data_IF_639592657340
#
_entry.id   IF_639592657340
#
_cell.length_a   1.000
_cell.length_b   1.000
_cell.length_c   1.000
_cell.angle_alpha   90.00
_cell.angle_beta   90.00
_cell.angle_gamma   90.00
#
_symmetry.space_group_name_H-M   'P 1'
#
loop_
_entity.id
_entity.type
_entity.pdbx_description
1 polymer ?
#
# COMPACT_ATOMS: atom_id res chain seq x y z
N UNK A 1 15.19 -5.98 -13.88
CA UNK A 1 13.71 -4.88 -14.66
C UNK A 1 13.78 -4.25 -13.22
N UNK A 2 13.38 -2.47 -13.45
CA UNK A 2 12.88 -1.92 -12.63
C UNK A 2 11.70 -1.13 -13.37
N UNK A 3 10.62 -1.34 -12.73
CA UNK A 3 9.20 -0.57 -13.41
C UNK A 3 9.12 1.10 -11.68
N UNK A 4 9.08 2.07 -12.31
CA UNK A 4 8.83 3.11 -11.50
C UNK A 4 7.24 3.59 -12.01
N UNK A 5 6.67 3.79 -11.19
CA UNK A 5 5.30 4.06 -11.45
C UNK A 5 4.61 3.81 -12.80
N UNK A 6 4.87 2.23 -13.58
CA UNK A 6 4.61 1.86 -14.57
C UNK A 6 5.72 2.29 -15.67
N UNK A 7 6.61 3.16 -15.66
CA UNK A 7 7.30 3.66 -16.45
C UNK A 7 8.89 2.26 -16.40
N UNK A 8 8.96 0.92 -17.37
CA UNK A 8 9.91 1.04 -17.21
C UNK A 8 11.44 1.44 -17.40
N UNK A 9 12.38 0.58 -16.56
CA UNK A 9 14.10 0.88 -16.72
C UNK A 9 14.78 -0.34 -16.95
N UNK A 10 14.62 -0.37 -18.16
CA UNK A 10 15.16 -2.24 -18.40
C UNK A 10 15.81 -1.72 -19.54
N UNK A 11 16.82 -1.25 -19.77
CA UNK A 11 17.67 -1.40 -21.20
C UNK A 11 18.96 -1.31 -20.69
N UNK A 12 20.20 -1.03 -21.84
CA UNK A 12 22.01 -0.84 -21.52
C UNK A 12 21.99 0.43 -21.31
N UNK A 13 20.73 1.03 -21.26
CA UNK A 13 20.85 2.65 -20.64
C UNK A 13 20.66 2.51 -18.94
N UNK A 14 20.17 1.80 -18.39
CA UNK A 14 19.66 1.61 -17.04
C UNK A 14 19.98 0.48 -16.71
N UNK A 15 20.84 0.22 -15.49
CA UNK A 15 21.37 -0.85 -15.22
C UNK A 15 21.07 -0.83 -13.86
N UNK A 16 20.04 -1.83 -12.97
CA UNK A 16 19.86 -1.61 -11.44
C UNK A 16 21.11 -2.50 -11.13
N UNK A 17 21.60 -1.83 -10.06
CA UNK A 17 23.30 -2.21 -9.65
C UNK A 17 22.95 -2.88 -8.34
N UNK A 18 22.37 -2.19 -7.68
CA UNK A 18 21.71 -2.44 -5.92
C UNK A 18 20.62 -2.07 -5.62
N UNK A 19 19.68 -2.98 -4.66
CA UNK A 19 18.45 -1.69 -4.38
C UNK A 19 18.40 -2.13 -3.30
N UNK A 20 19.44 -1.66 -2.60
CA UNK A 20 19.16 -1.78 -0.47
C UNK A 20 18.87 -3.03 -0.34
N UNK A 21 18.87 -3.26 1.49
CA UNK A 21 18.41 -4.28 1.64
C UNK A 21 17.13 -4.90 1.96
N UNK A 22 16.30 -5.53 1.84
CA UNK A 22 15.07 -6.17 2.06
C UNK A 22 14.69 -5.97 2.79
N UNK A 23 13.73 -4.89 4.46
CA UNK A 23 14.01 -5.58 5.68
C UNK A 23 12.13 -5.86 5.92
N UNK A 24 12.16 -6.89 7.27
CA UNK A 24 11.17 -7.41 7.16
C UNK A 24 10.09 -5.87 8.07
N UNK A 25 9.04 -6.03 7.92
CA UNK A 25 8.56 -4.43 8.60
C UNK A 25 8.35 -5.04 9.99
N UNK A 26 9.07 -4.02 10.73
CA UNK A 26 9.82 -3.76 11.83
C UNK A 26 8.11 -2.79 12.58
N UNK A 27 7.38 -3.95 13.95
CA UNK A 27 6.68 -2.95 14.62
C UNK A 27 7.06 -1.45 15.31
N UNK A 28 6.87 -0.63 15.50
CA UNK A 28 7.19 0.80 16.02
C UNK A 28 7.25 0.47 17.47
N UNK A 29 7.90 0.70 18.18
CA UNK A 29 8.28 0.48 19.72
C UNK A 29 7.88 2.13 20.24
N UNK A 30 7.07 1.69 21.66
CA UNK A 30 6.51 3.41 21.89
C UNK A 30 7.64 3.55 23.31
N UNK A 31 7.69 2.22 23.72
CA UNK A 31 8.89 2.57 25.11
C UNK A 31 9.73 0.83 25.15
N UNK A 32 10.50 1.45 25.86
CA UNK A 32 11.46 0.38 26.39
C UNK A 32 11.49 0.31 27.95
N UNK A 33 11.06 -0.60 28.58
CA UNK A 33 10.69 -0.46 30.30
C UNK A 33 11.83 -1.84 30.96
N UNK A 34 12.84 -1.07 31.53
CA UNK A 34 13.86 -2.14 32.53
C UNK A 34 12.90 -1.66 33.87
N UNK A 35 12.61 -3.54 34.34
CA UNK A 35 12.03 -4.17 35.46
C UNK A 35 12.94 -3.91 36.82
N UNK A 36 12.95 -3.58 37.78
CA UNK A 36 13.99 -3.53 38.56
C UNK A 36 13.76 -5.11 39.55
N UNK A 37 15.02 -6.11 39.15
CA UNK A 37 15.07 -7.55 39.25
C UNK A 37 14.81 -8.16 38.59
N UNK A 38 14.26 -7.97 37.32
CA UNK A 38 14.40 -8.61 35.94
C UNK A 38 15.40 -9.21 34.72
N UNK A 39 15.43 -9.73 34.62
CA UNK A 39 16.81 -9.62 33.35
C UNK A 39 15.73 -9.29 31.97
N UNK A 40 16.45 -8.10 31.45
CA UNK A 40 16.07 -7.99 30.22
C UNK A 40 14.91 -6.49 30.51
N UNK A 41 14.34 -5.78 29.35
CA UNK A 41 13.64 -4.82 29.38
C UNK A 41 12.10 -5.36 28.27
N UNK A 42 11.02 -5.08 29.23
CA UNK A 42 9.96 -5.05 28.69
C UNK A 42 9.74 -4.09 27.44
N UNK A 43 9.17 -4.29 26.23
CA UNK A 43 9.49 -4.07 25.04
C UNK A 43 8.01 -3.40 24.58
N UNK A 44 7.56 -2.32 25.20
CA UNK A 44 6.31 -2.21 24.10
C UNK A 44 5.84 -1.35 22.81
N UNK A 45 5.03 -1.98 21.93
CA UNK A 45 5.07 -1.71 20.64
C UNK A 45 3.67 -1.34 20.59
N UNK A 46 3.51 0.09 19.56
CA UNK A 46 2.09 0.12 18.87
C UNK A 46 2.30 -0.81 17.84
N UNK A 47 0.64 -0.53 17.28
CA UNK A 47 -0.05 -1.90 16.48
C UNK A 47 0.67 -1.22 15.09
N UNK A 48 1.38 -0.28 14.65
CA UNK A 48 1.60 0.53 13.33
C UNK A 48 3.28 -0.60 13.47
N UNK A 49 3.99 0.07 12.10
CA UNK A 49 4.96 -0.50 11.77
C UNK A 49 5.74 0.97 11.76
N UNK A 50 7.24 0.42 11.19
CA UNK A 50 7.90 1.64 10.99
C UNK A 50 8.27 1.17 9.13
N UNK A 51 8.55 2.54 8.56
CA UNK A 51 8.90 3.07 7.16
C UNK A 51 10.43 2.35 7.47
N UNK A 52 11.29 2.03 6.43
CA UNK A 52 13.10 2.12 5.87
C UNK A 52 12.59 2.51 4.82
N UNK A 53 14.35 3.47 5.31
CA UNK A 53 15.33 4.16 4.15
C UNK A 53 16.13 3.06 3.69
N UNK A 54 16.09 3.21 2.34
CA UNK A 54 16.68 2.30 1.32
C UNK A 54 17.26 3.44 0.45
N UNK A 55 18.81 2.72 -0.34
CA UNK A 55 19.29 3.43 -1.68
C UNK A 55 19.02 2.59 -3.14
N UNK A 56 18.68 2.93 -4.16
CA UNK A 56 18.92 2.39 -5.01
C UNK A 56 19.90 3.02 -6.06
N UNK A 57 20.47 2.03 -6.50
CA UNK A 57 21.97 2.16 -6.98
C UNK A 57 21.72 1.80 -8.56
N UNK A 58 21.76 2.58 -9.38
CA UNK A 58 21.22 2.22 -11.34
C UNK A 58 22.67 3.27 -11.66
N UNK A 59 22.86 2.50 -12.93
CA UNK A 59 24.17 2.86 -13.84
C UNK A 59 23.42 3.79 -14.61
N UNK A 60 23.58 4.80 -15.10
CA UNK A 60 23.05 5.07 -16.42
C UNK A 60 23.81 5.77 -17.16
N UNK A 61 23.43 5.70 -18.90
CA UNK A 61 24.62 5.08 -20.09
C UNK A 61 24.93 6.83 -20.20
N UNK A 62 23.90 7.65 -19.87
CA UNK A 62 24.25 9.21 -20.53
C UNK A 62 23.79 10.00 -19.30
N UNK A 63 24.20 11.10 -19.42
CA UNK A 63 23.71 12.09 -18.56
C UNK A 63 22.53 12.65 -18.47
N UNK A 64 21.77 12.76 -19.58
CA UNK A 64 20.21 13.42 -19.79
C UNK A 64 19.68 12.44 -20.06
N UNK A 65 19.81 11.31 -19.99
CA UNK A 65 18.65 10.13 -19.08
C UNK A 65 18.75 10.26 -17.55
N UNK A 66 19.59 10.71 -16.95
CA UNK A 66 19.59 11.00 -15.71
C UNK A 66 17.90 11.96 -15.23
N UNK A 67 17.61 12.52 -16.06
CA UNK A 67 16.31 13.33 -15.75
C UNK A 67 15.09 12.44 -16.44
N UNK A 68 15.02 12.27 -17.35
CA UNK A 68 14.31 10.63 -17.62
C UNK A 68 13.97 9.53 -16.44
N UNK A 69 14.76 9.44 -15.83
CA UNK A 69 14.72 8.81 -14.37
C UNK A 69 14.13 9.30 -13.14
N UNK A 70 15.00 10.65 -13.27
CA UNK A 70 13.82 11.63 -11.99
C UNK A 70 12.56 11.73 -12.34
N UNK A 71 12.13 12.18 -13.78
CA UNK A 71 10.91 13.01 -13.52
C UNK A 71 9.83 11.28 -13.49
N UNK A 72 10.23 10.29 -13.55
CA UNK A 72 9.32 8.76 -13.04
C UNK A 72 9.07 9.25 -11.54
N UNK A 73 9.91 9.63 -10.60
CA UNK A 73 8.92 9.68 -9.66
C UNK A 73 8.65 11.04 -9.25
N UNK A 74 7.31 10.32 -8.49
CA UNK A 74 6.79 11.80 -7.86
C UNK A 74 7.51 12.14 -6.47
N UNK A 75 6.96 12.43 -5.69
CA UNK A 75 7.21 13.23 -4.11
C UNK A 75 6.99 12.32 -3.23
N UNK A 76 5.76 11.57 -3.41
CA UNK A 76 5.32 10.57 -2.29
C UNK A 76 4.48 9.40 -3.28
N UNK A 77 4.34 7.98 -2.52
CA UNK A 77 3.62 7.24 -3.04
C UNK A 77 4.06 6.77 -4.48
N UNK A 78 5.66 6.14 -4.58
CA UNK A 78 6.32 5.69 -5.94
C UNK A 78 5.40 4.71 -6.01
N UNK A 79 5.09 3.56 -7.11
CA UNK A 79 5.25 2.68 -6.98
C UNK A 79 6.34 1.86 -7.81
N UNK A 80 6.81 0.72 -7.00
CA UNK A 80 7.76 0.42 -7.69
C UNK A 80 8.19 -1.46 -7.46
N UNK A 81 8.16 -1.78 -8.83
CA UNK A 81 8.40 -3.27 -9.25
C UNK A 81 9.57 -3.61 -9.55
N UNK A 82 9.93 -5.11 -9.10
CA UNK A 82 11.21 -5.41 -9.08
C UNK A 82 10.86 -7.20 -9.97
N UNK A 83 11.47 -6.94 -10.94
CA UNK A 83 11.37 -8.67 -11.74
C UNK A 83 12.08 -9.80 -11.09
N UNK A 84 12.47 -9.88 -10.35
CA UNK A 84 13.03 -10.93 -9.38
C UNK A 84 12.56 -10.89 -8.32
N UNK A 85 11.13 -10.44 -7.67
CA UNK A 85 9.91 -10.42 -7.13
C UNK A 85 9.03 -10.36 -8.00
N UNK A 86 8.54 -11.60 -7.96
CA UNK A 86 7.22 -11.47 -8.74
C UNK A 86 6.14 -11.21 -8.30
N UNK A 87 5.00 -10.78 -9.15
CA UNK A 87 3.79 -10.24 -8.66
C UNK A 87 3.52 -9.30 -7.55
N UNK A 88 4.62 -8.88 -7.00
CA UNK A 88 4.92 -7.89 -6.18
C UNK A 88 4.84 -6.55 -6.55
N UNK A 89 4.62 -5.35 -5.59
CA UNK A 89 4.99 -4.19 -5.90
C UNK A 89 5.62 -3.33 -4.02
N UNK A 90 6.38 -2.75 -4.16
CA UNK A 90 6.53 -1.36 -3.31
C UNK A 90 6.27 -0.21 -3.15
N UNK A 91 5.64 0.68 -2.31
CA UNK A 91 5.30 2.29 -1.89
C UNK A 91 6.50 2.69 -1.44
N UNK A 92 7.17 3.93 -2.16
CA UNK A 92 7.91 4.74 -1.03
C UNK A 92 8.00 5.71 -2.08
N UNK A 93 8.43 6.91 -1.16
CA UNK A 93 8.39 8.34 -0.85
C UNK A 93 9.79 8.81 -1.58
N UNK A 94 9.55 9.63 -2.73
CA UNK A 94 11.43 9.88 -2.58
C UNK A 94 11.82 10.92 -2.21
N UNK A 95 13.35 11.03 -1.44
CA UNK A 95 13.82 11.89 -0.57
C UNK A 95 14.75 12.33 -1.34
N UNK A 96 15.97 12.20 -1.83
CA UNK A 96 17.03 12.86 -2.81
C UNK A 96 17.66 11.49 -3.73
N UNK A 97 18.05 12.46 -4.87
CA UNK A 97 19.02 11.47 -6.38
C UNK A 97 19.98 12.14 -5.97
N UNK A 98 21.07 11.33 -6.25
CA UNK A 98 22.92 12.09 -6.27
C UNK A 98 23.21 11.03 -7.17
N UNK A 99 24.04 11.82 -7.98
CA UNK A 99 24.75 11.07 -9.21
C UNK A 99 26.16 11.34 -9.50
N UNK A 100 27.07 10.50 -9.59
CA UNK A 100 28.68 10.49 -9.91
C UNK A 100 28.87 9.97 -10.92
N UNK A 101 29.88 10.45 -11.80
CA UNK A 101 30.81 9.38 -12.91
C UNK A 101 31.10 8.30 -12.47
N UNK A 102 31.01 7.46 -13.24
CA UNK A 102 31.44 6.19 -13.46
C UNK A 102 32.06 5.59 -14.71
N UNK A 103 33.58 5.79 -14.67
CA UNK A 103 34.53 5.56 -15.69
C UNK A 103 33.85 6.68 -17.03
N UNK A 104 34.49 6.23 -18.02
CA UNK A 104 34.27 6.99 -19.18
C UNK A 104 32.83 7.37 -19.75
N UNK A 105 31.55 6.48 -19.28
CA UNK A 105 30.53 6.06 -20.32
C UNK A 105 29.39 5.88 -19.57
N UNK A 106 29.30 6.07 -18.23
CA UNK A 106 28.74 5.71 -16.97
C UNK A 106 28.60 6.72 -15.93
N UNK A 107 27.24 6.91 -15.36
CA UNK A 107 26.25 7.33 -14.34
C UNK A 107 26.54 6.79 -13.14
N UNK A 108 26.97 6.13 -11.88
CA UNK A 108 26.64 5.96 -10.82
C UNK A 108 24.89 7.00 -9.79
N UNK A 109 24.01 6.62 -10.09
CA UNK A 109 22.70 7.67 -9.75
C UNK A 109 22.33 6.90 -8.26
N UNK A 110 22.98 7.24 -7.69
CA UNK A 110 22.03 6.70 -6.48
C UNK A 110 20.60 7.33 -5.31
N UNK A 111 19.70 6.97 -5.56
CA UNK A 111 18.09 6.85 -5.21
C UNK A 111 17.87 6.77 -3.86
N UNK A 112 17.66 8.03 -3.26
CA UNK A 112 17.29 7.50 -1.75
C UNK A 112 15.75 7.54 -1.40
N UNK A 113 15.38 6.84 -0.99
CA UNK A 113 13.64 6.18 -1.10
C UNK A 113 13.37 6.03 0.64
N UNK A 114 11.87 6.06 1.26
CA UNK A 114 11.37 5.92 2.30
C UNK A 114 10.45 5.46 1.78
N UNK A 115 10.34 3.86 2.10
CA UNK A 115 9.74 2.44 1.58
C UNK A 115 8.72 2.39 2.54
N UNK A 116 7.11 2.15 2.36
CA UNK A 116 6.12 1.70 3.45
C UNK A 116 7.04 0.40 3.89
N UNK A 117 6.21 0.05 5.11
CA UNK A 117 6.60 -1.22 5.09
C UNK A 117 6.27 -2.48 4.93
N UNK A 118 5.43 -2.30 4.00
CA UNK A 118 4.68 -3.75 3.67
C UNK A 118 5.50 -3.93 2.25
N UNK A 119 5.39 -5.11 1.47
CA UNK A 119 5.61 -5.42 0.43
C UNK A 119 3.52 -5.74 -0.25
N UNK A 120 3.28 -5.03 -1.35
CA UNK A 120 2.45 -5.07 -1.68
C UNK A 120 1.61 -6.41 -2.77
N UNK A 121 0.75 -7.00 -2.71
CA UNK A 121 0.64 -7.36 -4.16
C UNK A 121 -0.05 -6.80 -5.45
N UNK A 122 1.09 -6.87 -6.64
CA UNK A 122 0.60 -6.39 -7.71
C UNK A 122 -0.58 -6.16 -8.33
N UNK A 123 -1.31 -7.17 -7.89
CA UNK A 123 -3.07 -6.89 -8.65
C UNK A 123 -3.73 -8.01 -7.73
N UNK A 124 -4.15 -7.44 -6.59
CA UNK A 124 -5.07 -8.41 -5.24
C UNK A 124 -6.13 -9.55 -5.82
N UNK A 125 -6.53 -8.75 -7.14
CA UNK A 125 -7.85 -9.57 -7.95
C UNK A 125 -8.82 -8.23 -6.80
N UNK A 126 -10.16 -8.46 -7.97
CA UNK A 126 -11.39 -8.20 -6.90
C UNK A 126 -12.23 -9.16 -6.88
N UNK A 127 -12.81 -9.51 -5.47
CA UNK A 127 -14.21 -10.40 -5.20
C UNK A 127 -15.03 -9.67 -5.56
N UNK A 128 -15.80 -10.04 -6.50
CA UNK A 128 -17.32 -9.51 -6.00
C UNK A 128 -18.17 -10.15 -5.79
N UNK A 129 -19.28 -9.95 -5.16
CA UNK A 129 -20.27 -10.34 -3.69
C UNK A 129 -21.66 -9.44 -4.21
N UNK A 130 -22.63 -10.35 -3.86
CA UNK A 130 -23.93 -10.02 -3.54
C UNK A 130 -24.29 -9.65 -2.23
N UNK A 131 -25.22 -9.54 -1.54
CA UNK A 131 -25.73 -9.07 -0.04
C UNK A 131 -24.72 -10.24 0.64
N UNK A 132 -24.55 -10.91 0.45
CA UNK A 132 -23.42 -11.87 1.53
C UNK A 132 -22.28 -12.81 0.52
N UNK A 133 -21.46 -13.15 1.23
CA UNK A 133 -20.19 -14.07 1.11
C UNK A 133 -18.95 -13.76 1.84
N UNK A 134 -17.76 -14.09 1.34
CA UNK A 134 -16.64 -14.09 2.25
C UNK A 134 -15.73 -13.40 1.32
N UNK A 135 -14.60 -12.95 1.79
CA UNK A 135 -13.05 -12.29 1.48
C UNK A 135 -11.99 -13.01 1.87
N UNK A 136 -10.68 -13.59 1.33
CA UNK A 136 -9.88 -14.01 1.78
C UNK A 136 -8.97 -12.87 1.93
N UNK A 137 -7.88 -12.70 2.70
CA UNK A 137 -7.03 -12.23 2.70
C UNK A 137 -5.70 -13.07 2.86
N UNK A 138 -5.01 -13.32 1.80
CA UNK A 138 -3.76 -14.00 1.50
C UNK A 138 -2.29 -13.47 1.96
N UNK A 139 -1.94 -11.88 2.33
CA UNK A 139 -1.64 -11.87 3.19
C UNK A 139 -1.32 -12.55 4.96
N UNK A 140 0.03 -11.75 5.08
CA UNK A 140 0.49 -12.32 6.17
C UNK A 140 0.25 -11.23 7.78
N UNK A 141 -0.34 -10.16 6.61
CA UNK A 141 -0.59 -8.63 8.04
C UNK A 141 -2.04 -8.19 7.19
N UNK A 142 -2.98 -7.52 8.61
CA UNK A 142 -3.91 -7.28 7.73
C UNK A 142 -3.83 -5.98 6.90
N UNK A 143 -5.05 -6.20 6.26
CA UNK A 143 -4.94 -5.24 4.65
C UNK A 143 -5.98 -4.01 4.65
N UNK A 144 -5.22 -2.89 3.72
CA UNK A 144 -6.64 -2.00 4.10
C UNK A 144 -7.37 -2.09 2.19
N UNK A 145 -8.18 -2.50 2.39
CA UNK A 145 -9.18 -2.70 1.16
C UNK A 145 -9.65 -1.42 0.46
N UNK A 146 -10.07 -1.36 -0.71
CA UNK A 146 -10.88 -0.44 -1.18
C UNK A 146 -12.21 -1.22 -1.55
N UNK A 147 -13.25 -0.67 -1.29
CA UNK A 147 -14.26 -1.17 -1.26
C UNK A 147 -15.13 -0.28 -2.16
N UNK A 148 -16.16 -1.05 -3.04
CA UNK A 148 -17.22 -0.73 -4.47
C UNK A 148 -18.49 -1.09 -3.64
N UNK A 149 -19.45 -0.40 -3.14
CA UNK A 149 -20.65 -0.45 -3.02
C UNK A 149 -21.85 -0.22 -3.62
N UNK A 150 -22.35 -1.26 -4.66
CA UNK A 150 -23.31 -0.78 -5.64
C UNK A 150 -25.34 -0.72 -4.89
N UNK A 151 -26.04 0.52 -4.52
CA UNK A 151 -26.41 0.35 -3.63
C UNK A 151 -27.11 1.59 -3.04
N UNK A 152 -28.27 1.63 -2.28
CA UNK A 152 -28.55 3.48 -1.91
C UNK A 152 -29.35 3.46 -0.71
N UNK A 153 -29.51 4.26 0.04
CA UNK A 153 -30.07 5.10 1.31
C UNK A 153 -29.39 4.45 2.39
N UNK A 154 -30.12 3.59 3.49
CA UNK A 154 -29.23 3.18 4.73
C UNK A 154 -28.57 1.53 4.28
N UNK A 155 -27.46 1.70 4.19
CA UNK A 155 -26.60 0.45 4.12
C UNK A 155 -25.77 0.17 5.28
N UNK A 156 -25.62 -1.15 5.88
CA UNK A 156 -24.68 -1.52 6.81
C UNK A 156 -24.07 -2.55 6.00
N UNK A 157 -22.67 -2.53 5.97
CA UNK A 157 -21.63 -3.38 5.67
C UNK A 157 -21.00 -3.91 6.67
N UNK A 158 -20.77 -5.18 7.03
CA UNK A 158 -20.09 -5.67 7.91
C UNK A 158 -19.16 -6.66 7.30
N UNK A 159 -17.67 -6.38 7.52
CA UNK A 159 -16.77 -7.40 7.18
C UNK A 159 -15.72 -8.05 8.45
N UNK A 160 -15.89 -9.05 8.75
CA UNK A 160 -15.23 -10.06 9.94
C UNK A 160 -16.37 -9.02 11.55
N UNK A 161 -15.48 -8.88 12.35
CA UNK A 161 -16.04 -7.94 13.16
C UNK A 161 -16.28 -6.88 13.00
N UNK A 162 -16.19 -5.99 11.92
CA UNK A 162 -16.19 -4.40 11.48
C UNK A 162 -17.21 -4.01 11.23
N UNK A 163 -18.20 -2.82 11.63
CA UNK A 163 -19.25 -2.92 10.73
C UNK A 163 -19.12 -1.11 10.57
N UNK A 164 -19.53 -0.98 9.10
CA UNK A 164 -19.70 0.27 9.43
C UNK A 164 -21.54 0.82 8.35
N UNK A 165 -21.81 1.51 9.05
CA UNK A 165 -23.04 2.14 8.64
C UNK A 165 -23.13 3.56 7.81
N UNK A 166 -23.92 3.47 5.94
CA UNK A 166 -23.69 4.69 5.31
C UNK A 166 -25.31 4.75 5.12
N UNK A 167 -25.22 6.05 4.64
CA UNK A 167 -26.37 6.25 3.93
C UNK A 167 -26.12 7.40 2.73
N UNK A 168 -26.36 6.39 1.56
CA UNK A 168 -26.02 6.60 0.13
C UNK A 168 -27.02 7.35 -0.66
N UNK A 169 -26.77 8.80 -0.98
CA UNK A 169 -27.86 9.51 -1.34
C UNK A 169 -27.89 8.90 -3.06
N UNK A 170 -26.47 8.11 -3.55
CA UNK A 170 -26.73 8.08 -4.73
C UNK A 170 -26.96 6.54 -5.24
N UNK A 171 -26.25 5.93 -6.27
CA UNK A 171 -26.34 4.59 -6.13
C UNK A 171 -25.35 3.85 -6.29
N UNK A 172 -23.76 4.40 -6.00
CA UNK A 172 -22.86 3.88 -5.82
C UNK A 172 -22.04 4.60 -4.99
N UNK A 173 -21.13 3.63 -3.95
CA UNK A 173 -20.03 4.84 -3.08
C UNK A 173 -18.63 3.05 -3.51
N UNK A 174 -17.80 4.41 -3.14
CA UNK A 174 -15.90 3.93 -3.04
C UNK A 174 -15.87 4.30 -1.38
N UNK A 175 -15.17 3.36 -1.27
CA UNK A 175 -14.94 3.51 0.44
C UNK A 175 -13.24 3.38 -0.21
N UNK A 176 -12.18 4.24 0.07
CA UNK A 176 -10.92 3.37 0.28
C UNK A 176 -10.55 3.82 1.62
N UNK A 177 -10.22 2.78 2.25
CA UNK A 177 -9.49 2.22 3.27
C UNK A 177 -7.99 2.39 3.65
N UNK A 178 -7.19 2.76 2.58
CA UNK A 178 -6.10 2.74 3.05
C UNK A 178 -5.62 3.62 3.48
N UNK A 179 -4.64 3.84 4.70
CA UNK A 179 -3.86 4.66 5.35
C UNK A 179 -3.51 6.25 4.58
N UNK A 180 -3.67 7.20 5.12
CA UNK A 180 -3.48 8.55 4.63
C UNK A 180 -4.43 8.94 3.51
N UNK A 181 -5.37 7.54 2.84
CA UNK A 181 -6.86 8.54 1.51
C UNK A 181 -7.98 8.06 1.92
N UNK A 182 -7.66 7.70 3.36
CA UNK A 182 -9.22 7.33 3.76
C UNK A 182 -10.40 7.72 4.10
N UNK A 183 -11.02 7.87 2.72
CA UNK A 183 -12.42 8.35 2.08
C UNK A 183 -13.42 8.06 1.64
N UNK A 184 -14.43 8.68 1.57
CA UNK A 184 -15.80 8.02 0.90
C UNK A 184 -15.80 8.70 -0.42
N UNK A 185 -15.95 7.92 -1.67
CA UNK A 185 -16.10 8.97 -2.63
C UNK A 185 -17.37 8.28 -3.44
N UNK A 186 -18.45 9.05 -4.42
CA UNK A 186 -19.66 9.57 -4.71
C UNK A 186 -19.13 8.18 -6.14
N UNK A 187 -19.61 8.23 -7.44
CA UNK A 187 -19.96 7.64 -8.25
C UNK A 187 -19.20 8.63 -9.19
N UNK A 188 -18.86 9.73 -9.30
CA UNK A 188 -18.03 10.41 -9.99
C UNK A 188 -16.36 10.86 -9.44
N UNK A 189 -16.39 10.34 -8.48
CA UNK A 189 -15.25 10.66 -7.53
C UNK A 189 -14.87 11.58 -6.43
N UNK A 190 -16.47 12.27 -6.39
CA UNK A 190 -16.35 12.85 -5.22
C UNK A 190 -16.56 12.92 -3.93
N UNK A 191 -15.73 13.66 -2.77
CA UNK A 191 -15.36 13.19 -2.02
C UNK A 191 -16.89 13.15 -0.76
N UNK A 192 -17.48 11.88 -0.09
CA UNK A 192 -18.68 11.95 0.56
C UNK A 192 -18.66 11.21 1.40
N UNK A 193 -17.75 12.06 2.53
CA UNK A 193 -17.82 11.41 3.89
C UNK A 193 -18.30 11.61 4.84
N UNK A 194 -19.66 12.93 4.76
CA UNK A 194 -21.02 12.71 5.04
C UNK A 194 -21.57 11.16 5.30
N UNK A 195 -21.97 10.64 4.02
CA UNK A 195 -22.34 9.28 4.04
C UNK A 195 -22.11 8.46 5.21
N UNK A 196 -20.62 8.59 5.54
CA UNK A 196 -20.74 7.68 6.84
C UNK A 196 -21.22 8.14 8.04
N UNK A 197 -22.21 7.27 8.82
CA UNK A 197 -22.93 7.57 9.89
C UNK A 197 -22.57 6.72 11.12
N UNK A 198 -21.69 5.65 10.64
CA UNK A 198 -20.73 5.23 11.88
C UNK A 198 -20.21 4.11 11.32
N UNK A 199 -18.72 3.74 12.62
CA UNK A 199 -17.58 2.57 12.45
C UNK A 199 -16.56 3.00 11.52
N UNK A 200 -15.28 2.75 11.36
CA UNK A 200 -13.85 2.95 11.24
C UNK A 200 -13.47 2.62 9.41
N UNK A 201 -13.21 2.91 8.85
CA UNK A 201 -12.50 2.13 7.86
C UNK A 201 -12.12 0.88 7.84
N UNK A 202 -12.07 -0.12 6.93
CA UNK A 202 -11.94 -1.55 7.67
C UNK A 202 -10.87 -1.93 7.45
N UNK A 203 -10.58 -2.68 8.07
CA UNK A 203 -8.73 -3.71 8.25
C UNK A 203 -9.10 -5.69 7.73
N UNK A 204 -8.98 -5.91 7.14
CA UNK A 204 -9.39 -7.01 6.66
C UNK A 204 -8.28 -7.84 7.44
N UNK A 205 -8.52 -8.82 8.65
CA UNK A 205 -7.45 -9.78 8.86
C UNK A 205 -6.96 -10.67 7.81
N UNK A 206 -6.10 -11.66 8.12
CA UNK A 206 -4.99 -12.37 7.26
C UNK A 206 -6.56 -13.67 7.38
N UNK A 207 -6.82 -15.04 6.82
CA UNK A 207 -7.54 -15.55 6.05
C UNK A 207 -8.80 -15.20 5.57
N UNK A 208 -9.98 -15.72 6.25
CA UNK A 208 -11.06 -16.07 5.51
C UNK A 208 -11.96 -14.81 6.32
N UNK A 209 -12.75 -13.87 5.68
CA UNK A 209 -13.39 -13.03 6.53
C UNK A 209 -14.32 -12.73 5.92
N UNK A 210 -15.83 -13.39 6.57
CA UNK A 210 -17.46 -12.93 6.06
C UNK A 210 -17.84 -11.03 5.49
N UNK A 211 -18.09 -11.77 4.66
CA UNK A 211 -19.14 -10.01 4.04
C UNK A 211 -20.35 -10.53 4.21
N UNK A 212 -21.02 -9.21 4.91
CA UNK A 212 -22.41 -8.99 5.17
C UNK A 212 -22.74 -7.79 4.54
N UNK A 213 -24.13 -8.02 3.94
CA UNK A 213 -24.63 -6.43 3.79
C UNK A 213 -26.07 -6.00 4.56
N UNK A 214 -26.79 -5.32 4.73
CA UNK A 214 -28.33 -5.13 5.15
C UNK A 214 -28.37 -3.86 4.47
N UNK A 215 -29.61 -3.99 3.82
CA UNK A 215 -30.27 -2.41 3.15
C UNK A 215 -30.15 -2.94 1.64
N UNK A 216 -30.47 -1.79 0.70
CA UNK A 216 -30.22 -2.07 -0.51
C UNK A 216 -29.36 -2.32 -1.76
N UNK A 217 -29.07 -3.36 -1.29
CA UNK A 217 -27.50 -3.64 -1.93
C UNK A 217 -27.24 -4.56 -2.74
N UNK A 218 -26.95 -4.50 -4.18
CA UNK A 218 -27.35 -5.20 -5.18
C UNK A 218 -25.63 -5.93 -5.38
N UNK A 219 -24.50 -5.29 -5.19
CA UNK A 219 -23.31 -5.65 -5.68
C UNK A 219 -21.98 -4.73 -4.81
N UNK A 220 -21.17 -5.91 -4.40
CA UNK A 220 -20.22 -5.35 -3.68
C UNK A 220 -18.57 -5.71 -4.17
N UNK A 221 -17.91 -5.15 -4.45
CA UNK A 221 -16.36 -5.19 -5.18
C UNK A 221 -15.38 -5.03 -4.06
N UNK A 222 -14.67 -5.62 -3.74
CA UNK A 222 -14.20 -6.10 -2.81
C UNK A 222 -12.33 -6.15 -3.61
N UNK A 223 -11.43 -4.94 -3.37
CA UNK A 223 -9.95 -4.97 -4.32
C UNK A 223 -8.91 -5.06 -2.26
N UNK A 224 -8.71 -6.27 -2.32
CA UNK A 224 -7.89 -6.36 -0.95
C UNK A 224 -6.72 -5.70 -0.75
N UNK A 225 -5.99 -5.23 -1.63
CA UNK A 225 -4.88 -4.44 -0.99
C UNK A 225 -3.76 -5.21 -0.63
N UNK A 226 -3.98 -6.87 -0.70
CA UNK A 226 -3.05 -7.33 -0.35
C UNK A 226 -1.25 -7.40 0.13
N UNK A 227 -1.07 -7.50 1.35
CA UNK A 227 0.66 -7.10 1.34
C UNK A 227 0.79 -7.95 2.86
N UNK A 228 2.25 -7.88 2.66
CA UNK A 228 2.95 -9.31 3.39
C UNK A 228 4.31 -7.58 3.99
N UNK A 229 4.69 -8.96 5.70
CA UNK A 229 5.82 -8.04 5.69
C UNK A 229 7.58 -8.54 5.58
N UNK A 230 7.38 -9.15 4.56
CA UNK A 230 8.44 -9.21 3.67
C UNK A 230 8.45 -9.23 2.30
#
# INVERSE_FOLDING_TARGET
MLKINGIEFNSDDYLLVEMGDILTAKKKVVETVDIYGANGSYVVHDEGYESSERELKISVKEFDKISKLRSAFNDFDNILEFDYISNSKYIADFVEMKYARQGKSRWLVTIKLVFDPFRYALDSGAVTLGANGSVENIGDVFSEPIIEIEGTGDVTLTIGDQVMVLNITGNKVKIDCRHKKQNIYDNNGYPKNSWRVRGGFFEIQPGTQGVRTIGSVSKVKINGNWRWRV
#
